data_IF_455145417854
#
_entry.id   IF_455145417854
#
_cell.length_a   1.000
_cell.length_b   1.000
_cell.length_c   1.000
_cell.angle_alpha   90.00
_cell.angle_beta   90.00
_cell.angle_gamma   90.00
#
_symmetry.space_group_name_H-M   'P 1'
#
loop_
_entity.id
_entity.type
_entity.pdbx_description
1 polymer ?
#
# COMPACT_ATOMS: atom_id res chain seq x y z
N UNK A 1 0.15 -55.49 35.39
CA UNK A 1 0.02 -54.04 35.60
C UNK A 1 -0.29 -53.29 34.45
N UNK A 2 -1.35 -52.38 34.73
CA UNK A 2 -1.89 -51.74 33.11
C UNK A 2 -1.17 -50.67 32.31
N UNK A 3 -1.86 -50.66 30.99
CA UNK A 3 -1.76 -49.33 30.29
C UNK A 3 -2.16 -49.62 28.59
N UNK A 4 -2.96 -49.64 28.56
CA UNK A 4 -3.86 -48.36 27.63
C UNK A 4 -3.37 -48.43 26.35
N UNK A 5 -4.44 -48.57 25.80
CA UNK A 5 -4.09 -48.71 24.29
C UNK A 5 -4.83 -46.84 23.87
N UNK A 6 -4.17 -45.91 23.48
CA UNK A 6 -4.82 -44.82 22.81
C UNK A 6 -4.82 -44.62 22.02
N UNK A 7 -6.22 -44.11 21.79
CA UNK A 7 -6.68 -43.85 20.24
C UNK A 7 -6.47 -42.62 19.69
N UNK A 8 -5.21 -42.00 18.51
CA UNK A 8 -5.29 -40.72 18.67
C UNK A 8 -6.23 -40.76 17.53
N UNK A 9 -6.87 -39.98 17.06
CA UNK A 9 -7.80 -39.06 16.31
C UNK A 9 -7.42 -38.08 15.17
N UNK A 10 -7.46 -38.47 13.75
CA UNK A 10 -6.79 -38.12 12.62
C UNK A 10 -7.75 -37.01 12.28
N UNK A 11 -7.37 -35.91 12.60
CA UNK A 11 -7.90 -34.24 12.43
C UNK A 11 -7.79 -34.07 10.95
N UNK A 12 -9.06 -34.10 10.05
CA UNK A 12 -8.55 -33.61 8.58
C UNK A 12 -8.70 -31.72 8.68
N UNK A 13 -7.22 -31.33 8.06
CA UNK A 13 -7.64 -29.99 8.18
C UNK A 13 -8.08 -29.99 6.62
N UNK A 14 -8.88 -28.90 6.46
CA UNK A 14 -9.68 -28.31 5.56
C UNK A 14 -8.59 -26.56 5.01
N UNK A 15 -8.78 -26.88 3.42
CA UNK A 15 -7.79 -25.47 2.81
C UNK A 15 -9.27 -24.85 3.14
N UNK A 16 -9.14 -23.60 4.39
CA UNK A 16 -10.11 -22.50 3.71
C UNK A 16 -9.82 -21.89 3.14
N UNK A 17 -10.12 -21.61 1.38
CA UNK A 17 -10.30 -20.10 0.39
C UNK A 17 -10.83 -19.17 1.08
N UNK A 18 -9.68 -18.35 1.40
CA UNK A 18 -10.01 -17.17 1.92
C UNK A 18 -10.57 -16.51 0.75
N UNK A 19 -11.80 -15.90 0.71
CA UNK A 19 -12.09 -14.80 -0.21
C UNK A 19 -11.83 -13.48 0.31
N UNK A 20 -10.52 -12.71 -0.50
CA UNK A 20 -10.57 -11.56 -0.32
C UNK A 20 -11.55 -10.39 -0.71
N UNK A 21 -12.29 -9.58 0.62
CA UNK A 21 -13.35 -9.22 -0.46
C UNK A 21 -13.21 -7.56 -1.49
N UNK A 22 -13.22 -8.30 -2.57
CA UNK A 22 -13.20 -6.98 -3.89
C UNK A 22 -14.49 -6.17 -3.38
N UNK A 23 -13.68 -5.09 -3.00
CA UNK A 23 -15.36 -4.28 -3.28
C UNK A 23 -15.38 -3.78 -4.62
N UNK A 24 -16.47 -3.69 -4.50
CA UNK A 24 -17.55 -3.54 -6.28
C UNK A 24 -17.51 -2.70 -6.35
N UNK A 25 -16.92 -1.44 -7.05
CA UNK A 25 -17.02 -0.09 -6.85
C UNK A 25 -18.05 0.64 -7.50
N UNK A 26 -18.90 -0.63 -8.45
CA UNK A 26 -19.59 0.01 -9.38
C UNK A 26 -21.23 -0.18 -8.81
N UNK A 27 -21.76 -0.21 -7.46
CA UNK A 27 -22.99 -0.65 -7.26
C UNK A 27 -23.55 1.38 -6.86
N UNK A 28 -24.44 1.70 -7.55
CA UNK A 28 -24.85 2.81 -7.06
C UNK A 28 -25.52 2.93 -5.92
N UNK A 29 -25.23 3.69 -5.18
CA UNK A 29 -25.86 3.83 -3.13
C UNK A 29 -26.85 4.71 -3.63
N UNK A 30 -27.84 4.50 -3.47
CA UNK A 30 -29.61 4.98 -3.04
C UNK A 30 -29.85 5.08 -1.68
N UNK A 31 -28.72 5.20 -0.87
CA UNK A 31 -29.79 5.45 0.56
C UNK A 31 -29.18 6.73 1.00
N UNK A 32 -29.80 7.59 1.99
CA UNK A 32 -29.76 8.34 2.36
C UNK A 32 -30.21 8.31 3.91
N UNK A 33 -29.40 8.25 5.20
CA UNK A 33 -29.78 7.75 6.13
C UNK A 33 -29.90 9.18 6.69
N UNK A 34 -31.16 9.96 7.02
CA UNK A 34 -31.71 10.90 8.05
C UNK A 34 -31.39 10.13 9.50
N UNK A 35 -30.57 11.14 10.28
CA UNK A 35 -30.69 10.78 11.44
C UNK A 35 -30.97 11.91 12.51
N UNK A 36 -32.36 11.60 13.20
CA UNK A 36 -32.86 12.88 14.19
C UNK A 36 -31.71 13.34 15.20
N UNK A 37 -32.26 14.31 15.51
CA UNK A 37 -31.63 15.36 16.58
C UNK A 37 -33.11 15.16 17.66
N UNK A 38 -32.39 14.40 18.71
CA UNK A 38 -33.28 14.57 19.93
C UNK A 38 -33.21 15.71 20.86
N UNK A 39 -33.76 16.59 21.26
CA UNK A 39 -33.58 17.26 22.47
C UNK A 39 -34.01 17.06 23.63
N UNK A 40 -34.05 17.58 24.63
CA UNK A 40 -34.17 17.19 26.31
C UNK A 40 -33.43 18.26 27.11
N UNK A 41 -34.10 18.74 28.08
CA UNK A 41 -34.30 20.64 28.85
C UNK A 41 -33.28 20.87 29.49
N UNK A 42 -33.47 21.94 29.46
CA UNK A 42 -32.83 23.25 30.54
C UNK A 42 -33.26 23.09 31.60
N UNK A 43 -32.90 23.30 32.94
CA UNK A 43 -32.76 23.81 34.18
C UNK A 43 -31.82 24.95 34.17
N UNK A 44 -32.38 25.88 35.24
CA UNK A 44 -32.40 27.22 35.75
C UNK A 44 -32.03 27.10 37.14
N UNK A 45 -31.12 27.77 37.50
CA UNK A 45 -30.67 28.85 38.85
C UNK A 45 -29.79 29.86 38.82
N UNK A 46 -29.98 30.69 40.03
CA UNK A 46 -29.44 32.33 39.80
C UNK A 46 -28.25 32.24 40.57
N UNK A 47 -27.49 33.41 39.96
CA UNK A 47 -26.51 34.36 40.44
C UNK A 47 -25.83 34.30 41.78
N UNK A 48 -24.76 34.47 41.73
CA UNK A 48 -24.60 35.66 42.48
C UNK A 48 -23.12 36.03 42.15
N UNK A 49 -22.69 37.20 42.02
CA UNK A 49 -21.68 38.23 41.82
C UNK A 49 -20.54 37.94 43.17
N UNK A 50 -19.32 37.62 42.73
CA UNK A 50 -17.95 37.78 43.49
C UNK A 50 -16.96 38.91 43.02
N UNK A 51 -16.46 39.52 42.89
CA UNK A 51 -15.10 40.37 41.96
C UNK A 51 -13.85 40.42 43.34
N UNK A 52 -12.95 39.60 43.06
CA UNK A 52 -11.48 39.59 43.20
C UNK A 52 -10.67 39.09 42.31
N UNK A 53 -9.34 39.48 42.16
CA UNK A 53 -8.05 40.25 41.56
C UNK A 53 -7.33 39.67 40.60
N UNK A 54 -7.35 39.69 39.55
CA UNK A 54 -5.60 39.77 39.22
C UNK A 54 -5.09 38.47 39.08
N UNK A 55 -4.96 37.88 37.88
CA UNK A 55 -3.28 37.29 37.90
C UNK A 55 -3.51 37.54 36.38
N UNK A 56 -2.34 38.00 35.81
CA UNK A 56 -1.85 37.28 34.48
C UNK A 56 -1.36 36.36 33.78
N UNK A 57 -2.13 35.40 34.00
CA UNK A 57 -1.93 34.07 32.77
C UNK A 57 -1.22 34.29 31.89
N UNK A 58 0.15 34.68 31.19
CA UNK A 58 0.18 34.21 30.07
C UNK A 58 0.29 33.03 29.54
N UNK A 59 -0.86 32.50 29.23
CA UNK A 59 -0.42 31.54 28.47
C UNK A 59 -0.46 31.72 27.08
N UNK A 60 0.93 30.99 26.76
CA UNK A 60 1.50 31.01 25.82
C UNK A 60 0.57 30.55 24.84
N UNK A 61 -0.48 31.22 24.27
CA UNK A 61 -0.79 30.56 23.11
C UNK A 61 -0.04 29.80 22.19
N UNK A 62 -0.36 28.52 22.01
CA UNK A 62 0.24 27.76 20.75
C UNK A 62 -0.53 28.43 19.83
N UNK A 63 -0.06 29.40 19.13
CA UNK A 63 -0.37 29.82 17.85
C UNK A 63 -0.86 28.49 17.33
N UNK A 64 -2.51 28.18 16.99
CA UNK A 64 -3.08 27.39 16.26
C UNK A 64 -2.24 27.60 14.68
N UNK A 65 -1.44 27.16 14.07
CA UNK A 65 -0.55 26.95 13.35
C UNK A 65 -1.70 26.64 12.49
N UNK A 66 -2.30 27.21 11.17
CA UNK A 66 -3.20 27.11 10.51
C UNK A 66 -3.09 25.87 9.53
N UNK A 67 -3.57 24.99 10.10
CA UNK A 67 -3.75 23.60 8.88
C UNK A 67 -4.66 24.10 7.85
N UNK A 68 -3.78 24.71 6.30
CA UNK A 68 -4.63 24.63 5.10
C UNK A 68 -4.98 23.32 4.02
N UNK A 69 -6.05 23.92 3.43
CA UNK A 69 -6.26 22.54 2.63
C UNK A 69 -5.21 22.21 1.99
N UNK A 70 -5.35 20.89 1.20
CA UNK A 70 -4.25 20.75 -0.32
C UNK A 70 -4.83 21.32 -1.26
N UNK A 71 -3.67 22.33 -2.08
CA UNK A 71 -3.85 22.65 -3.46
C UNK A 71 -4.41 21.91 -4.12
N UNK A 72 -5.38 22.27 -5.42
CA UNK A 72 -5.97 21.05 -6.58
C UNK A 72 -4.95 19.97 -7.08
N UNK A 73 -3.72 20.91 -7.31
CA UNK A 73 -2.05 20.49 -7.92
C UNK A 73 -1.74 19.36 -6.90
N UNK A 74 -1.57 19.33 -5.57
CA UNK A 74 -1.27 18.78 -4.48
C UNK A 74 -2.30 17.29 -4.90
N UNK A 75 -3.93 17.98 -4.42
CA UNK A 75 -4.70 16.85 -4.48
C UNK A 75 -4.76 15.75 -5.76
N UNK A 76 -4.61 16.21 -7.00
CA UNK A 76 -4.66 15.59 -8.50
C UNK A 76 -3.21 14.53 -8.35
N UNK A 77 -2.02 15.01 -7.73
CA UNK A 77 -1.08 14.58 -7.80
C UNK A 77 -1.22 13.30 -6.85
N UNK A 78 -1.34 13.16 -5.60
CA UNK A 78 -1.91 12.19 -4.70
C UNK A 78 -2.93 11.17 -4.95
N UNK A 79 -4.15 11.61 -5.87
CA UNK A 79 -4.95 11.11 -6.30
C UNK A 79 -4.34 9.75 -7.35
N UNK A 80 -3.32 10.27 -8.53
CA UNK A 80 -2.69 9.71 -9.03
C UNK A 80 -2.04 9.00 -8.54
N UNK A 81 -0.45 9.55 -7.77
CA UNK A 81 0.07 8.66 -6.99
C UNK A 81 -0.37 7.16 -6.45
N UNK A 82 -1.44 7.22 -5.38
CA UNK A 82 -2.46 6.61 -4.66
C UNK A 82 -2.81 5.18 -5.40
N UNK A 83 -3.37 5.97 -6.77
CA UNK A 83 -3.96 4.74 -7.97
C UNK A 83 -2.91 3.69 -8.06
N UNK A 84 -1.76 4.62 -8.70
CA UNK A 84 -0.44 3.63 -9.53
C UNK A 84 0.00 2.87 -8.61
N UNK A 85 0.36 3.20 -6.91
CA UNK A 85 0.84 2.44 -5.89
C UNK A 85 -0.27 1.25 -5.76
N UNK A 86 -1.66 1.36 -6.09
CA UNK A 86 -2.54 0.36 -5.32
C UNK A 86 -2.29 -0.48 -6.43
N UNK A 87 -2.62 0.12 -7.74
CA UNK A 87 -2.58 -1.05 -9.33
C UNK A 87 -1.08 -1.81 -9.29
N UNK A 88 -0.34 -1.08 -8.36
CA UNK A 88 1.32 -1.60 -8.56
C UNK A 88 0.90 -2.60 -7.56
N UNK A 89 0.88 -2.46 -6.58
CA UNK A 89 1.29 -3.52 -5.12
C UNK A 89 -0.20 -4.84 -5.29
N UNK A 90 -1.23 -4.61 -6.37
CA UNK A 90 -1.93 -5.56 -7.12
C UNK A 90 -1.14 -6.25 -7.76
N UNK A 91 -0.31 -5.89 -8.87
CA UNK A 91 0.24 -6.24 -10.05
C UNK A 91 1.62 -7.23 -8.94
N UNK A 92 2.07 -6.61 -8.09
CA UNK A 92 3.15 -7.82 -7.31
C UNK A 92 3.04 -8.69 -6.54
N UNK A 93 1.41 -8.80 -5.93
CA UNK A 93 0.93 -9.79 -4.99
C UNK A 93 0.68 -10.51 -5.89
N UNK A 94 -0.03 -10.27 -7.34
CA UNK A 94 -0.31 -11.78 -8.70
C UNK A 94 0.88 -11.94 -9.12
N UNK A 95 2.06 -11.46 -9.63
CA UNK A 95 2.98 -11.80 -10.03
C UNK A 95 3.94 -12.96 -8.79
N UNK A 96 4.41 -12.55 -8.03
CA UNK A 96 4.04 -13.56 -6.63
C UNK A 96 3.42 -14.83 -6.46
N UNK A 97 2.13 -14.54 -6.47
CA UNK A 97 0.96 -15.66 -6.24
C UNK A 97 1.52 -16.74 -7.68
N UNK A 98 1.63 -15.98 -8.78
CA UNK A 98 2.01 -16.88 -10.56
C UNK A 98 2.94 -17.61 -10.10
N UNK A 99 4.03 -16.96 -9.64
CA UNK A 99 5.61 -17.46 -9.74
C UNK A 99 5.65 -18.26 -8.55
N UNK A 100 5.32 -17.96 -7.48
CA UNK A 100 5.74 -19.20 -6.45
C UNK A 100 5.35 -20.76 -7.03
N UNK A 101 4.27 -21.12 -7.31
CA UNK A 101 4.15 -22.99 -7.76
C UNK A 101 4.86 -23.13 -8.72
N UNK A 102 5.46 -22.56 -9.32
CA UNK A 102 6.81 -23.36 -10.34
C UNK A 102 7.95 -23.33 -9.64
N UNK A 103 8.36 -22.10 -9.05
CA UNK A 103 9.66 -21.73 -8.94
C UNK A 103 9.77 -22.86 -7.14
N UNK A 104 8.78 -23.21 -6.23
CA UNK A 104 8.90 -23.66 -5.01
C UNK A 104 8.66 -25.62 -5.42
N UNK A 105 8.36 -25.86 -6.65
CA UNK A 105 8.16 -27.05 -7.07
C UNK A 105 9.57 -27.37 -7.56
N UNK A 106 10.43 -26.78 -8.11
CA UNK A 106 11.85 -26.86 -9.11
C UNK A 106 13.01 -26.55 -7.28
N UNK A 107 12.43 -25.46 -6.93
CA UNK A 107 13.27 -25.29 -5.99
C UNK A 107 12.89 -24.91 -4.20
N UNK A 108 12.49 -26.27 -4.27
CA UNK A 108 12.10 -25.70 -2.78
C UNK A 108 12.15 -25.10 -1.33
N UNK A 109 13.78 -25.12 -1.54
CA UNK A 109 14.11 -24.02 -0.53
C UNK A 109 14.04 -22.49 -0.72
N UNK A 110 13.46 -22.03 -1.78
CA UNK A 110 12.77 -20.59 -1.85
C UNK A 110 11.28 -20.24 -1.04
N UNK A 111 10.79 -21.45 -1.09
CA UNK A 111 9.70 -21.62 0.42
C UNK A 111 9.02 -20.51 1.44
N UNK A 112 10.48 -20.06 1.82
CA UNK A 112 9.96 -19.37 2.76
C UNK A 112 10.30 -17.35 2.18
N UNK A 113 11.14 -17.80 1.52
CA UNK A 113 11.55 -15.99 0.56
C UNK A 113 9.97 -16.00 0.03
N UNK A 114 9.63 -16.60 -0.75
CA UNK A 114 8.79 -16.40 -1.64
C UNK A 114 7.19 -15.92 -0.98
N UNK A 115 7.22 -16.85 0.40
CA UNK A 115 6.16 -16.40 1.17
C UNK A 115 6.21 -15.25 1.82
N UNK A 116 7.52 -14.74 2.26
CA UNK A 116 8.22 -13.45 2.72
C UNK A 116 7.47 -12.13 2.19
N UNK A 117 8.16 -12.44 0.75
CA UNK A 117 8.01 -11.21 -0.18
C UNK A 117 6.37 -10.99 -0.47
N UNK A 118 5.97 -12.19 -0.78
CA UNK A 118 4.11 -11.96 -0.64
C UNK A 118 3.48 -11.49 0.11
N UNK A 119 4.02 -11.93 1.78
CA UNK A 119 2.83 -11.20 2.49
C UNK A 119 3.62 -9.85 3.14
N UNK A 120 4.05 -9.31 2.26
CA UNK A 120 5.11 -8.19 2.31
C UNK A 120 4.21 -7.32 1.55
N UNK A 121 4.01 -7.57 0.46
CA UNK A 121 3.35 -7.08 -0.61
C UNK A 121 1.85 -6.99 -0.53
N UNK A 122 1.19 -8.46 0.35
CA UNK A 122 -0.51 -8.28 0.89
C UNK A 122 -0.27 -7.15 1.54
N UNK A 123 0.59 -6.62 2.50
CA UNK A 123 0.38 -6.06 3.40
C UNK A 123 0.62 -4.38 2.51
N UNK A 124 1.12 -4.06 1.72
CA UNK A 124 1.70 -3.05 1.00
C UNK A 124 0.25 -2.81 0.03
N UNK A 125 -0.58 -3.56 -0.10
CA UNK A 125 -2.09 -3.93 -1.06
C UNK A 125 -2.89 -3.16 -0.23
N UNK A 126 -2.65 -4.23 1.09
CA UNK A 126 -3.63 -3.50 2.08
C UNK A 126 -3.89 -1.72 2.61
N UNK A 127 -2.18 -1.66 2.76
CA UNK A 127 -2.03 -0.32 2.85
C UNK A 127 -2.88 0.54 2.03
N UNK A 128 -2.97 0.38 0.40
CA UNK A 128 -3.44 1.05 -0.28
C UNK A 128 -4.49 0.98 -0.43
N UNK A 129 -5.34 -0.15 -0.55
CA UNK A 129 -6.69 -0.35 -1.01
C UNK A 129 -7.19 0.65 0.60
N UNK A 130 -6.89 0.84 1.56
CA UNK A 130 -7.37 1.58 2.97
C UNK A 130 -7.26 3.03 2.46
N UNK A 131 -6.43 3.90 1.97
CA UNK A 131 -6.33 4.85 1.36
C UNK A 131 -6.49 5.23 0.23
N UNK A 132 -7.10 4.44 -0.66
CA UNK A 132 -7.68 4.70 -1.47
C UNK A 132 -8.84 4.98 -1.54
N UNK A 133 -9.64 4.03 -0.73
CA UNK A 133 -11.32 3.83 -0.14
C UNK A 133 -11.45 5.64 1.12
N UNK A 134 -10.23 5.43 1.85
CA UNK A 134 -10.62 6.48 3.05
C UNK A 134 -10.99 7.75 1.78
N UNK A 135 -9.97 7.96 0.82
CA UNK A 135 -10.00 9.16 0.21
C UNK A 135 -10.61 9.36 -0.80
N UNK A 136 -11.24 8.01 -1.20
CA UNK A 136 -12.19 8.00 -2.05
C UNK A 136 -11.85 8.17 -3.81
N UNK A 137 -10.48 7.96 -3.76
CA UNK A 137 -9.75 8.05 -5.05
C UNK A 137 -10.34 6.40 -6.00
N UNK A 138 -10.29 7.10 -6.82
CA UNK A 138 -10.90 6.19 -8.08
C UNK A 138 -9.48 4.76 -7.97
N UNK A 139 -9.82 3.74 -8.43
CA UNK A 139 -9.22 2.40 -8.71
C UNK A 139 -8.52 2.67 -10.37
N UNK A 140 -7.85 2.75 -10.57
CA UNK A 140 -7.37 2.64 -12.43
C UNK A 140 -8.43 1.89 -13.06
N UNK A 141 -8.61 2.62 -14.28
CA UNK A 141 -9.30 1.64 -15.35
C UNK A 141 -9.14 0.19 -15.73
N UNK A 142 -7.66 0.56 -15.92
CA UNK A 142 -6.91 -0.74 -16.56
C UNK A 142 -6.61 -1.80 -15.72
N UNK A 143 -7.15 -1.70 -14.19
CA UNK A 143 -7.12 -2.91 -13.09
C UNK A 143 -7.56 -4.20 -13.99
N UNK A 144 -8.43 -5.04 -15.07
CA UNK A 144 -9.21 -6.01 -14.97
C UNK A 144 -7.61 -6.12 -16.51
N UNK A 145 -6.72 -5.40 -17.14
CA UNK A 145 -5.71 -6.05 -18.08
C UNK A 145 -4.65 -6.04 -17.42
N UNK A 146 -4.27 -5.10 -15.78
CA UNK A 146 -2.95 -4.98 -14.97
C UNK A 146 -3.12 -6.80 -14.22
N UNK A 147 -4.22 -6.98 -13.94
CA UNK A 147 -4.27 -8.61 -13.56
C UNK A 147 -3.97 -9.72 -14.33
N UNK A 148 -4.64 -9.83 -15.92
CA UNK A 148 -3.86 -10.66 -16.41
C UNK A 148 -2.45 -10.61 -17.17
N UNK A 149 -1.74 -9.25 -17.11
CA UNK A 149 -0.89 -8.90 -17.68
C UNK A 149 0.72 -9.74 -16.00
N UNK A 150 0.14 -9.10 -15.26
CA UNK A 150 0.98 -9.75 -14.08
C UNK A 150 1.11 -11.07 -13.46
N UNK A 151 -0.34 -11.61 -13.57
CA UNK A 151 -0.15 -12.90 -13.35
C UNK A 151 0.52 -13.88 -15.14
N UNK A 152 0.55 -13.48 -16.09
CA UNK A 152 0.86 -13.88 -17.12
C UNK A 152 2.63 -13.68 -16.88
N UNK A 153 3.15 -12.31 -16.68
CA UNK A 153 4.36 -12.21 -16.55
C UNK A 153 5.00 -13.45 -14.97
N UNK A 154 3.68 -13.45 -14.36
CA UNK A 154 4.80 -14.08 -12.84
C UNK A 154 4.71 -15.56 -13.41
N UNK A 155 3.80 -16.05 -13.87
CA UNK A 155 4.01 -17.57 -14.33
C UNK A 155 4.69 -17.76 -16.07
N UNK A 156 5.33 -16.75 -16.46
CA UNK A 156 6.00 -17.17 -17.83
C UNK A 156 7.54 -17.05 -16.82
N UNK A 157 7.50 -16.07 -16.21
CA UNK A 157 9.03 -15.87 -15.72
C UNK A 157 9.20 -16.96 -14.91
N UNK A 158 8.75 -17.76 -14.56
CA UNK A 158 8.56 -19.19 -13.12
C UNK A 158 9.05 -20.50 -14.44
N UNK A 159 8.58 -20.04 -15.28
CA UNK A 159 8.64 -21.56 -16.07
C UNK A 159 9.41 -21.79 -16.55
N UNK A 160 10.59 -20.24 -17.29
CA UNK A 160 11.60 -19.92 -17.84
C UNK A 160 12.71 -20.86 -16.65
N UNK A 161 12.68 -20.09 -15.52
CA UNK A 161 13.67 -20.67 -14.73
C UNK A 161 13.92 -19.64 -13.20
N UNK A 162 13.91 -19.93 -12.61
CA UNK A 162 13.77 -19.23 -11.24
C UNK A 162 15.18 -17.78 -11.38
N UNK A 163 16.27 -17.52 -11.92
CA UNK A 163 17.30 -16.98 -12.68
C UNK A 163 16.01 -15.54 -13.16
N UNK A 164 15.34 -15.96 -14.57
CA UNK A 164 14.10 -15.01 -15.02
C UNK A 164 13.22 -14.80 -14.01
N UNK A 165 12.96 -15.75 -13.06
CA UNK A 165 11.98 -15.21 -12.34
C UNK A 165 12.54 -14.12 -11.13
N UNK A 166 13.62 -14.17 -10.67
CA UNK A 166 14.15 -13.11 -10.02
C UNK A 166 14.57 -11.74 -10.66
N UNK A 167 15.21 -12.22 -12.14
CA UNK A 167 14.98 -11.02 -12.73
C UNK A 167 13.69 -10.36 -12.84
N UNK A 168 12.95 -10.90 -13.16
CA UNK A 168 11.43 -10.17 -13.28
C UNK A 168 11.44 -9.48 -11.56
N UNK A 169 11.50 -9.64 -10.83
CA UNK A 169 11.37 -8.88 -9.41
C UNK A 169 12.14 -8.07 -9.40
N UNK A 170 13.52 -7.96 -9.70
CA UNK A 170 14.61 -6.70 -9.55
C UNK A 170 13.94 -5.78 -10.85
N UNK A 171 13.59 -6.52 -12.03
CA UNK A 171 13.19 -5.30 -13.14
C UNK A 171 12.11 -4.44 -12.46
N UNK A 172 11.05 -4.94 -11.48
CA UNK A 172 9.46 -4.47 -11.59
C UNK A 172 9.49 -3.54 -10.37
N UNK A 173 10.32 -4.20 -9.20
CA UNK A 173 11.33 -3.33 -7.96
C UNK A 173 11.73 -2.61 -8.23
N UNK A 174 12.94 -2.33 -9.04
CA UNK A 174 13.15 -0.89 -9.33
C UNK A 174 12.46 -0.10 -10.09
N UNK A 175 11.59 0.00 -10.72
CA UNK A 175 10.36 0.48 -11.19
C UNK A 175 9.79 1.15 -10.23
N UNK A 176 9.27 0.04 -9.28
CA UNK A 176 8.02 0.54 -8.57
C UNK A 176 8.82 1.53 -7.49
N UNK A 177 10.27 1.25 -6.99
CA UNK A 177 10.96 1.74 -5.74
C UNK A 177 11.09 2.78 -6.43
N UNK A 178 11.47 3.20 -7.64
CA UNK A 178 11.53 4.29 -8.31
C UNK A 178 10.61 5.54 -8.13
N UNK A 179 9.16 4.86 -8.41
CA UNK A 179 8.12 5.78 -8.42
C UNK A 179 7.91 5.91 -6.69
N UNK A 180 7.71 4.85 -5.35
CA UNK A 180 8.09 5.63 -4.34
C UNK A 180 8.99 6.82 -4.14
N UNK A 181 10.65 6.18 -4.26
CA UNK A 181 11.39 7.33 -4.14
C UNK A 181 11.27 9.15 -4.95
N UNK A 182 10.21 8.87 -5.98
CA UNK A 182 9.63 10.36 -6.40
C UNK A 182 8.88 10.79 -5.67
N UNK A 183 7.76 9.79 -5.14
CA UNK A 183 6.98 10.33 -4.13
C UNK A 183 7.64 11.04 -3.40
N UNK A 184 8.30 10.38 -2.39
CA UNK A 184 8.57 10.74 -1.02
C UNK A 184 9.33 12.26 -1.04
N UNK A 185 10.14 12.39 -2.61
CA UNK A 185 11.12 13.69 -2.63
C UNK A 185 9.64 15.11 -3.04
N UNK A 186 8.59 14.30 -3.77
CA UNK A 186 7.50 15.35 -3.72
C UNK A 186 7.21 16.33 -2.49
N UNK A 187 6.65 15.21 -1.32
CA UNK A 187 5.99 14.86 -0.23
C UNK A 187 7.10 15.92 0.66
N UNK A 188 8.34 15.46 0.43
CA UNK A 188 9.53 16.23 0.86
C UNK A 188 9.30 17.75 0.83
N UNK A 189 9.64 17.97 -0.28
CA UNK A 189 9.61 19.57 -1.27
C UNK A 189 8.24 20.44 -0.31
N UNK A 190 6.93 19.44 -0.19
CA UNK A 190 5.79 20.08 0.34
C UNK A 190 5.83 21.07 1.56
N UNK A 191 6.80 19.56 2.23
CA UNK A 191 6.89 19.64 4.15
C UNK A 191 7.77 20.85 4.18
N UNK A 192 8.76 20.74 3.61
CA UNK A 192 10.15 21.93 3.35
C UNK A 192 9.43 23.65 3.54
N UNK A 193 8.46 23.29 2.20
CA UNK A 193 8.05 24.79 1.68
C UNK A 193 6.52 25.15 2.98
N UNK A 194 6.08 24.29 3.46
CA UNK A 194 5.19 24.19 4.66
C UNK A 194 6.06 24.99 5.90
N UNK A 195 6.89 24.46 6.44
CA UNK A 195 7.83 24.92 7.53
C UNK A 195 8.58 26.35 7.04
N UNK A 196 8.83 26.65 6.01
CA UNK A 196 9.37 27.94 5.53
C UNK A 196 8.48 28.74 5.68
N UNK A 197 6.90 28.53 5.50
CA UNK A 197 5.98 29.76 5.37
C UNK A 197 5.30 29.81 7.31
N UNK A 198 6.26 28.69 8.27
CA UNK A 198 5.88 28.94 9.27
C UNK A 198 4.64 27.82 9.41
N UNK A 199 3.79 27.43 8.53
CA UNK A 199 3.29 26.06 8.42
C UNK A 199 3.26 24.82 9.25
N UNK A 200 2.58 23.92 9.62
CA UNK A 200 2.80 22.63 10.19
C UNK A 200 2.23 21.49 9.46
N UNK A 201 3.00 20.66 8.81
CA UNK A 201 3.02 19.27 8.22
C UNK A 201 1.87 18.66 8.62
N UNK A 202 0.66 18.48 8.43
CA UNK A 202 -0.47 17.75 8.75
C UNK A 202 -0.39 16.06 9.00
N UNK A 203 -0.69 15.65 9.95
CA UNK A 203 -0.04 13.88 10.48
C UNK A 203 -0.41 13.32 9.43
N UNK A 204 -1.66 13.40 9.24
CA UNK A 204 -1.61 12.66 7.74
C UNK A 204 -0.51 12.79 6.69
N UNK A 205 -0.38 13.69 6.12
CA UNK A 205 1.09 13.63 5.49
C UNK A 205 2.00 13.04 5.69
N UNK A 206 2.72 12.78 7.46
CA UNK A 206 3.40 12.08 8.05
C UNK A 206 3.14 11.02 8.31
N UNK A 207 2.36 10.46 8.46
CA UNK A 207 1.73 8.94 7.99
C UNK A 207 1.74 8.40 6.50
N UNK A 208 1.47 9.02 5.77
CA UNK A 208 2.04 8.81 4.34
C UNK A 208 3.33 9.03 3.92
N UNK A 209 4.12 9.69 4.48
CA UNK A 209 5.53 9.71 3.87
C UNK A 209 6.23 8.47 4.58
N UNK A 210 5.66 8.31 6.03
CA UNK A 210 6.46 7.26 7.34
C UNK A 210 5.44 5.63 6.09
N UNK A 211 4.61 5.53 5.93
CA UNK A 211 4.33 4.35 5.02
C UNK A 211 5.24 4.58 3.70
N UNK A 212 5.37 5.52 2.96
CA UNK A 212 5.91 5.11 1.04
C UNK A 212 7.23 5.06 1.75
N UNK A 213 7.99 5.56 2.95
CA UNK A 213 9.05 5.17 3.43
C UNK A 213 9.78 3.68 3.95
N UNK A 214 8.55 3.45 4.34
CA UNK A 214 8.69 1.60 4.95
C UNK A 214 8.80 0.93 3.72
N UNK A 215 7.40 1.12 2.58
CA UNK A 215 7.80 0.46 1.89
C UNK A 215 8.28 0.37 0.75
N UNK A 216 8.86 1.43 0.29
CA UNK A 216 10.14 1.43 -0.67
C UNK A 216 11.28 0.68 0.10
N UNK A 217 11.85 0.87 1.64
CA UNK A 217 12.48 -0.02 2.00
C UNK A 217 12.71 -1.71 2.25
N UNK A 218 11.26 -1.98 2.47
CA UNK A 218 10.62 -3.30 1.45
C UNK A 218 11.03 -3.95 0.27
N UNK A 219 10.24 -2.44 -0.95
CA UNK A 219 11.09 -2.96 -2.14
C UNK A 219 12.25 -3.42 -2.49
N UNK A 220 13.25 -2.54 -1.88
CA UNK A 220 14.73 -2.57 -1.88
C UNK A 220 15.40 -3.72 -1.29
N UNK A 221 14.51 -4.39 -0.01
CA UNK A 221 15.09 -5.89 0.28
C UNK A 221 14.41 -6.73 -0.66
N UNK A 222 13.13 -6.81 -1.40
CA UNK A 222 12.79 -7.37 -2.46
C UNK A 222 13.84 -7.32 -3.92
N UNK A 223 14.35 -6.08 -4.06
CA UNK A 223 15.25 -6.08 -5.03
C UNK A 223 16.81 -6.80 -5.00
N UNK A 224 17.23 -6.77 -3.21
CA UNK A 224 18.35 -7.32 -2.91
C UNK A 224 18.21 -9.25 -2.83
N UNK A 225 17.20 -9.31 -2.42
CA UNK A 225 17.06 -11.06 -2.61
C UNK A 225 16.60 -11.33 -4.02
N UNK A 226 16.47 -11.02 -5.14
CA UNK A 226 16.35 -11.37 -6.48
C UNK A 226 17.74 -11.28 -6.81
N UNK A 227 18.64 -10.08 -6.47
CA UNK A 227 20.44 -10.38 -6.93
C UNK A 227 20.92 -11.37 -6.28
N UNK A 228 20.20 -11.87 -4.81
CA UNK A 228 21.17 -12.25 -4.24
C UNK A 228 20.51 -14.17 -4.37
N UNK A 229 19.51 -14.09 -5.17
CA UNK A 229 18.45 -15.16 -5.71
C UNK A 229 19.20 -15.72 -7.35
N UNK A 230 20.56 -15.11 -7.75
CA UNK A 230 20.79 -15.20 -8.84
C UNK A 230 20.17 -14.55 -10.20
N UNK A 231 19.39 -13.22 -9.95
CA UNK A 231 18.39 -12.50 -10.96
C UNK A 231 19.49 -11.87 -11.95
N UNK A 232 20.87 -11.92 -11.51
CA UNK A 232 22.17 -11.52 -13.08
C UNK A 232 22.06 -12.47 -13.54
N UNK A 233 21.88 -13.76 -13.34
CA UNK A 233 22.36 -14.77 -14.03
C UNK A 233 21.37 -15.28 -15.52
N UNK A 234 20.17 -14.66 -15.40
CA UNK A 234 18.82 -14.61 -16.54
C UNK A 234 19.70 -14.49 -17.99
N UNK A 235 19.46 -15.51 -19.01
CA UNK A 235 19.87 -15.71 -20.43
C UNK A 235 18.31 -15.02 -20.97
N UNK A 236 18.76 -14.31 -22.02
CA UNK A 236 19.13 -12.95 -21.88
C UNK A 236 19.24 -12.11 -20.90
N UNK A 237 19.78 -11.69 -19.74
CA UNK A 237 19.05 -10.02 -18.59
C UNK A 237 18.55 -8.98 -19.03
N UNK A 238 19.47 -8.38 -19.77
CA UNK A 238 19.17 -7.12 -19.79
C UNK A 238 18.04 -7.06 -20.79
N UNK A 239 18.11 -7.76 -22.04
CA UNK A 239 16.25 -8.09 -22.94
C UNK A 239 15.23 -7.95 -21.88
N UNK A 240 15.20 -9.29 -21.27
CA UNK A 240 14.47 -9.62 -20.17
C UNK A 240 13.91 -8.45 -19.15
N UNK A 241 14.74 -7.42 -18.82
CA UNK A 241 14.69 -6.68 -17.48
C UNK A 241 13.98 -5.60 -18.67
N UNK A 242 15.40 -4.82 -19.64
CA UNK A 242 14.57 -4.10 -20.25
C UNK A 242 13.24 -3.85 -20.29
N UNK A 243 12.53 -4.93 -21.03
CA UNK A 243 11.10 -5.15 -21.74
C UNK A 243 10.30 -5.02 -20.36
N UNK A 244 10.77 -5.59 -19.13
CA UNK A 244 9.50 -5.86 -18.02
C UNK A 244 10.13 -4.58 -17.88
N UNK A 245 10.97 -3.47 -17.54
CA UNK A 245 10.80 -2.17 -16.70
C UNK A 245 10.19 -1.20 -17.80
N UNK A 246 10.73 -1.66 -19.61
CA UNK A 246 9.67 -0.36 -20.34
C UNK A 246 7.83 -0.81 -20.30
N UNK A 247 7.59 -1.85 -19.82
CA UNK A 247 6.46 -2.38 -19.25
C UNK A 247 5.81 -1.91 -18.11
N UNK A 248 6.74 -1.95 -16.66
CA UNK A 248 6.13 -1.01 -15.94
C UNK A 248 5.94 0.46 -16.12
N UNK A 249 6.95 1.09 -16.36
CA UNK A 249 6.72 2.52 -16.93
C UNK A 249 5.52 3.10 -17.52
N UNK A 250 5.33 2.19 -18.72
CA UNK A 250 3.92 2.30 -19.41
C UNK A 250 2.51 1.97 -18.73
N UNK A 251 2.65 1.11 -17.81
CA UNK A 251 2.06 1.00 -16.81
C UNK A 251 1.68 1.53 -15.87
N UNK A 252 2.76 2.89 -15.38
CA UNK A 252 2.19 3.34 -14.40
C UNK A 252 1.94 4.91 -15.24
N UNK A 253 2.53 5.14 -15.96
CA UNK A 253 2.34 6.61 -17.08
C UNK A 253 0.68 6.50 -17.43
N UNK A 254 0.01 5.00 -17.95
CA UNK A 254 -1.73 4.97 -18.30
C UNK A 254 -2.53 4.89 -16.90
N UNK A 255 -1.84 4.22 -15.94
CA UNK A 255 -2.56 4.30 -14.68
C UNK A 255 -2.80 5.80 -13.76
N UNK A 256 -1.97 6.71 -14.42
CA UNK A 256 -1.72 8.05 -13.63
C UNK A 256 -3.08 8.48 -14.43
N UNK A 257 -3.22 8.24 -15.52
CA UNK A 257 -4.51 9.28 -16.59
C UNK A 257 -5.73 8.72 -16.42
N UNK A 258 -5.77 7.24 -15.92
CA UNK A 258 -6.93 6.69 -16.41
C UNK A 258 -7.27 5.62 -15.09
#
# INVERSE_FOLDING_TARGET
MSLALGSARSVRCSPRCQNLPVYDFLAPSLISWRRNVGKAPIASAAASIEVESESKNVETDKSSREKRPLSQEQRRFLDSALRVNQAGELAAVLIYTAQTPPLIRSHPQLRPLMKHMYDQEEGHFRTFNHLIAKHRIRPTLMYPVWKVAATALGWSTAIIGREAAMACTEAVETEIGGHYNEQIRVLLDWAEKLEARGEEVGEEMKDLLQNLRRIRDEELEHLDHAVDNDAKSAEPYELLTSVIRSGCRTAIWISERL
#
